data_IF_213597509446
#
_entry.id   IF_213597509446
#
_cell.length_a   1.000
_cell.length_b   1.000
_cell.length_c   1.000
_cell.angle_alpha   90.00
_cell.angle_beta   90.00
_cell.angle_gamma   90.00
#
_symmetry.space_group_name_H-M   'P 1'
#
loop_
_entity.id
_entity.type
_entity.pdbx_description
1 polymer ?
#
# COMPACT_ATOMS: atom_id res chain seq x y z
N UNK A 1 -21.29 21.12 0.24
CA UNK A 1 -20.56 20.71 -0.88
C UNK A 1 -20.44 19.03 -1.02
N UNK A 2 -21.38 18.50 -1.36
CA UNK A 2 -21.09 16.88 -1.59
C UNK A 2 -20.35 16.36 -2.52
N UNK A 3 -18.84 16.17 -2.36
CA UNK A 3 -17.93 15.28 -3.30
C UNK A 3 -18.57 14.34 -4.17
N UNK A 4 -18.59 14.45 -4.99
CA UNK A 4 -18.85 12.91 -6.06
C UNK A 4 -17.51 12.03 -5.57
N UNK A 5 -17.61 10.98 -4.77
CA UNK A 5 -16.41 10.63 -4.46
C UNK A 5 -16.40 8.93 -5.79
N UNK A 6 -16.30 8.76 -6.29
CA UNK A 6 -15.97 7.72 -7.42
C UNK A 6 -14.79 6.59 -7.27
N UNK A 7 -15.01 5.59 -6.43
CA UNK A 7 -14.86 4.61 -6.28
C UNK A 7 -13.35 3.69 -7.52
N UNK A 8 -14.88 3.71 -7.90
CA UNK A 8 -14.04 3.21 -9.83
C UNK A 8 -13.07 4.28 -10.17
N UNK A 9 -13.30 5.50 -9.96
CA UNK A 9 -12.30 5.85 -10.84
C UNK A 9 -10.93 6.42 -10.25
N UNK A 10 -11.13 5.93 -8.44
CA UNK A 10 -10.23 5.93 -7.46
C UNK A 10 -9.35 4.48 -8.42
N UNK A 11 -9.72 3.32 -8.23
CA UNK A 11 -9.10 2.08 -8.95
C UNK A 11 -8.53 2.53 -10.09
N UNK A 12 -9.23 2.74 -11.16
CA UNK A 12 -8.68 2.99 -12.71
C UNK A 12 -7.59 3.86 -12.70
N UNK A 13 -7.24 5.12 -11.87
CA UNK A 13 -6.37 5.79 -11.83
C UNK A 13 -5.06 5.22 -10.91
N UNK A 14 -5.45 4.39 -9.97
CA UNK A 14 -4.30 3.53 -9.24
C UNK A 14 -3.78 2.65 -10.19
N UNK A 15 -4.68 1.55 -11.38
CA UNK A 15 -4.22 0.84 -11.75
C UNK A 15 -3.79 1.40 -13.21
N UNK A 16 -3.93 2.75 -13.71
CA UNK A 16 -3.37 3.21 -14.71
C UNK A 16 -1.49 3.57 -14.00
N UNK A 17 -1.41 3.73 -12.82
CA UNK A 17 -0.15 4.37 -12.08
C UNK A 17 0.60 2.90 -12.24
N UNK A 18 0.02 2.45 -11.63
CA UNK A 18 0.65 0.87 -11.71
C UNK A 18 0.86 0.07 -12.74
N UNK A 19 0.32 0.73 -13.85
CA UNK A 19 0.86 -0.16 -15.29
C UNK A 19 2.32 0.96 -15.49
N UNK A 20 2.33 2.48 -15.88
CA UNK A 20 3.48 3.11 -15.96
C UNK A 20 4.51 2.04 -15.01
N UNK A 21 4.47 1.92 -13.88
CA UNK A 21 5.26 1.57 -12.87
C UNK A 21 6.04 -0.04 -13.43
N UNK A 22 5.16 -0.60 -13.72
CA UNK A 22 5.07 -2.20 -14.60
C UNK A 22 5.80 -2.05 -15.88
N UNK A 23 5.34 -1.29 -16.19
CA UNK A 23 6.34 -0.65 -17.79
C UNK A 23 7.56 -0.12 -17.35
N UNK A 24 7.82 0.33 -16.67
CA UNK A 24 9.30 0.89 -16.10
C UNK A 24 10.11 -0.37 -15.39
N UNK A 25 9.76 -1.42 -14.42
CA UNK A 25 10.36 -2.58 -14.42
C UNK A 25 10.84 -3.38 -15.51
N UNK A 26 9.45 -3.42 -16.54
CA UNK A 26 10.42 -4.21 -18.00
C UNK A 26 11.55 -3.76 -18.26
N UNK A 27 12.41 -2.47 -17.98
CA UNK A 27 13.81 -2.26 -18.55
C UNK A 27 14.47 -1.50 -17.34
N UNK A 28 14.04 -1.72 -16.33
CA UNK A 28 15.42 -1.53 -15.01
C UNK A 28 14.38 -2.73 -13.97
N UNK A 29 14.79 -3.62 -13.59
CA UNK A 29 15.16 -4.62 -12.26
C UNK A 29 14.84 -4.03 -11.21
N UNK A 30 13.89 -4.20 -10.21
CA UNK A 30 13.99 -3.70 -8.87
C UNK A 30 15.16 -3.93 -7.70
N UNK A 31 15.85 -5.21 -8.23
CA UNK A 31 16.81 -5.85 -7.75
C UNK A 31 18.55 -4.84 -8.18
N UNK A 32 19.29 -4.75 -6.99
CA UNK A 32 20.24 -3.62 -6.95
C UNK A 32 19.83 -2.26 -7.72
N UNK A 33 18.61 -1.78 -8.10
CA UNK A 33 18.64 -0.58 -9.07
C UNK A 33 17.52 0.49 -7.93
N UNK A 34 17.60 0.11 -6.80
CA UNK A 34 16.24 0.36 -6.05
C UNK A 34 16.70 2.01 -6.06
N UNK A 35 17.75 2.50 -6.32
CA UNK A 35 18.39 4.45 -5.93
C UNK A 35 18.25 4.65 -7.28
N UNK A 36 17.84 4.04 -8.55
CA UNK A 36 17.64 4.73 -9.64
C UNK A 36 16.33 5.74 -9.97
N UNK A 37 16.87 6.94 -10.48
CA UNK A 37 15.76 8.01 -10.50
C UNK A 37 15.40 7.88 -12.14
N UNK A 38 13.96 8.30 -12.25
CA UNK A 38 13.69 8.98 -13.63
C UNK A 38 12.68 9.30 -13.60
N UNK A 39 12.67 10.16 -15.13
CA UNK A 39 11.68 11.68 -15.09
C UNK A 39 9.76 10.72 -15.16
N UNK A 40 10.12 9.47 -15.29
CA UNK A 40 8.70 8.48 -15.23
C UNK A 40 8.75 7.89 -13.69
N UNK A 41 9.51 8.02 -13.02
CA UNK A 41 9.66 7.63 -11.59
C UNK A 41 8.46 9.07 -10.96
N UNK A 42 9.36 10.23 -11.26
CA UNK A 42 8.60 11.51 -10.71
C UNK A 42 6.95 11.48 -10.97
N UNK A 43 6.67 11.21 -11.99
CA UNK A 43 5.46 10.97 -12.44
C UNK A 43 4.57 10.08 -11.54
N UNK A 44 5.32 8.98 -11.61
CA UNK A 44 4.29 8.07 -10.39
C UNK A 44 4.07 8.22 -9.18
N UNK A 45 5.36 8.83 -8.53
CA UNK A 45 5.38 9.27 -7.12
C UNK A 45 4.38 10.32 -6.96
N UNK A 46 4.81 11.29 -7.95
CA UNK A 46 3.50 12.35 -7.76
C UNK A 46 1.59 11.94 -7.48
N UNK A 47 1.76 11.14 -8.65
CA UNK A 47 0.52 10.66 -8.82
C UNK A 47 0.24 10.00 -7.38
N UNK A 48 0.75 9.06 -7.37
CA UNK A 48 0.77 7.87 -6.32
C UNK A 48 0.10 8.91 -5.08
N UNK A 49 0.96 10.10 -4.42
CA UNK A 49 0.80 10.65 -3.28
C UNK A 49 -0.19 11.86 -3.30
N UNK A 50 -0.54 11.95 -4.49
CA UNK A 50 -1.90 12.98 -4.90
C UNK A 50 -2.89 12.12 -4.63
N UNK A 51 -3.39 11.26 -5.23
CA UNK A 51 -3.96 10.34 -4.97
C UNK A 51 -4.20 9.79 -3.47
N UNK A 52 -3.32 9.59 -2.66
CA UNK A 52 -3.29 9.33 -1.76
C UNK A 52 -3.77 10.44 -0.65
N UNK A 53 -3.25 11.28 -0.76
CA UNK A 53 -3.83 12.33 -0.29
C UNK A 53 -5.17 12.78 -0.60
N UNK A 54 -5.87 12.76 -1.55
CA UNK A 54 -7.31 13.17 -1.61
C UNK A 54 -8.39 12.07 -0.57
N UNK A 55 -7.52 10.91 -1.42
CA UNK A 55 -8.49 9.61 -0.52
C UNK A 55 -8.25 9.76 0.70
N UNK A 56 -7.30 10.19 1.52
CA UNK A 56 -6.97 10.36 3.02
C UNK A 56 -7.84 11.38 3.49
N UNK A 57 -8.11 12.26 2.21
CA UNK A 57 -8.91 13.97 3.35
C UNK A 57 -10.36 13.11 2.80
N UNK A 58 -10.73 13.12 2.00
CA UNK A 58 -12.33 11.93 1.62
C UNK A 58 -12.34 11.28 3.02
N UNK A 59 -11.75 10.16 3.03
CA UNK A 59 -12.04 9.09 4.22
C UNK A 59 -11.73 9.50 5.70
N UNK A 60 -10.93 10.91 6.21
CA UNK A 60 -10.71 11.81 7.19
C UNK A 60 -12.52 12.27 7.30
N UNK A 61 -12.43 13.22 6.64
CA UNK A 61 -13.77 13.96 6.59
C UNK A 61 -15.38 13.23 6.50
N UNK A 62 -15.09 12.16 6.48
CA UNK A 62 -16.28 11.01 7.00
C UNK A 62 -16.78 11.04 8.34
N UNK A 63 -15.47 11.27 9.44
CA UNK A 63 -15.57 11.22 11.15
C UNK A 63 -15.85 12.94 11.46
N UNK A 64 -17.40 12.91 12.24
CA UNK A 64 -17.90 14.48 12.48
C UNK A 64 -16.60 15.30 13.39
N UNK A 65 -15.58 14.02 13.94
CA UNK A 65 -14.60 15.24 14.82
C UNK A 65 -13.63 15.84 13.98
N UNK A 66 -13.28 15.62 12.95
CA UNK A 66 -12.41 16.46 11.93
C UNK A 66 -13.38 17.29 11.15
N UNK A 67 -12.80 18.68 11.69
CA UNK A 67 -13.26 19.82 11.74
C UNK A 67 -12.22 20.35 11.06
N UNK A 68 -10.63 20.35 11.23
CA UNK A 68 -9.74 21.03 10.30
C UNK A 68 -9.86 20.93 8.82
N UNK A 69 -9.46 22.45 8.56
CA UNK A 69 -9.97 22.61 7.22
C UNK A 69 -8.68 22.27 6.30
N UNK A 70 -7.79 22.27 6.67
CA UNK A 70 -6.84 21.83 5.23
C UNK A 70 -5.83 20.52 6.11
N UNK A 71 -5.82 19.29 5.85
CA UNK A 71 -5.36 18.15 6.23
C UNK A 71 -4.22 18.36 5.74
N UNK A 72 -3.11 17.82 7.07
CA UNK A 72 -1.39 17.23 6.07
C UNK A 72 -1.73 15.62 6.44
N UNK A 73 0.08 15.63 6.13
CA UNK A 73 0.30 13.61 6.23
C UNK A 73 0.09 13.83 8.05
N UNK A 74 0.46 14.69 8.85
CA UNK A 74 0.35 14.26 10.28
C UNK A 74 -0.75 13.98 11.02
N UNK A 75 -1.76 14.77 10.33
CA UNK A 75 -3.58 14.48 10.56
C UNK A 75 -3.67 13.08 10.27
N UNK A 76 -3.16 12.49 9.07
CA UNK A 76 -3.21 10.92 8.70
C UNK A 76 -2.81 10.48 9.55
N UNK A 77 -1.40 10.79 10.03
CA UNK A 77 -0.73 9.83 11.22
C UNK A 77 -1.53 9.54 12.13
N UNK A 78 -1.96 10.63 12.83
CA UNK A 78 -2.95 10.90 13.86
C UNK A 78 -4.39 9.80 13.24
N UNK A 79 -4.71 10.10 11.84
CA UNK A 79 -5.86 9.10 12.02
C UNK A 79 -5.57 8.07 11.78
N UNK A 80 -4.90 7.37 11.05
CA UNK A 80 -4.61 6.18 10.17
C UNK A 80 -3.38 5.54 10.38
N UNK A 81 -2.43 6.14 10.88
CA UNK A 81 -1.33 5.40 11.48
C UNK A 81 -0.95 4.16 12.04
N UNK A 82 -2.05 3.61 13.18
CA UNK A 82 -2.35 2.67 14.06
C UNK A 82 -2.53 1.92 13.17
N UNK A 83 -3.67 1.75 12.25
CA UNK A 83 -3.84 0.86 10.97
C UNK A 83 -3.24 0.69 9.95
N UNK A 84 -2.07 1.67 9.19
CA UNK A 84 -1.61 1.44 7.83
C UNK A 84 0.32 1.24 8.40
N UNK A 85 0.35 1.51 9.47
CA UNK A 85 1.91 1.22 10.02
C UNK A 85 2.21 0.25 10.03
N UNK A 86 1.92 -1.02 10.80
CA UNK A 86 2.41 -2.40 11.10
C UNK A 86 1.95 -3.34 9.46
N UNK A 87 1.30 -3.07 8.23
CA UNK A 87 0.79 -3.24 7.30
C UNK A 87 2.34 -3.70 6.61
N UNK A 88 2.60 -4.94 5.97
CA UNK A 88 3.41 -5.64 5.03
C UNK A 88 2.58 -6.18 3.53
N UNK A 89 3.00 -5.85 2.56
CA UNK A 89 2.63 -6.48 1.56
C UNK A 89 3.72 -6.96 0.49
N UNK A 90 3.41 -7.94 -0.16
CA UNK A 90 4.88 -8.90 -1.62
C UNK A 90 4.58 -7.36 -2.99
N UNK A 91 5.42 -7.01 -2.70
CA UNK A 91 6.13 -6.83 -4.10
C UNK A 91 6.57 -7.53 -4.94
N UNK A 92 5.73 -7.71 -6.06
CA UNK A 92 6.00 -8.60 -7.17
C UNK A 92 7.41 -7.92 -8.22
N UNK A 93 8.02 -7.44 -8.05
CA UNK A 93 9.41 -7.40 -9.36
C UNK A 93 9.83 -8.82 -9.95
N UNK A 94 10.94 -8.68 -10.25
CA UNK A 94 11.96 -9.61 -10.88
C UNK A 94 11.99 -10.80 -9.59
N UNK A 95 12.36 -10.19 -8.69
CA UNK A 95 12.39 -11.37 -7.92
C UNK A 95 11.36 -10.21 -6.62
N UNK A 96 10.82 -11.43 -5.44
CA UNK A 96 9.55 -11.09 -5.18
C UNK A 96 9.93 -10.66 -3.52
N UNK A 97 9.34 -9.32 -2.95
CA UNK A 97 10.05 -8.93 -1.85
C UNK A 97 8.70 -8.61 -1.12
N UNK A 98 8.59 -8.78 0.33
CA UNK A 98 8.45 -8.30 1.44
C UNK A 98 8.43 -6.54 1.71
N UNK A 99 7.44 -6.17 1.29
CA UNK A 99 7.87 -4.53 1.67
C UNK A 99 6.64 -3.58 2.52
N UNK A 100 7.22 -2.52 3.42
CA UNK A 100 6.62 -1.86 4.47
C UNK A 100 6.46 -0.22 4.23
N UNK A 101 5.55 0.11 3.52
CA UNK A 101 5.18 1.14 3.08
C UNK A 101 5.07 2.57 3.59
N UNK A 102 4.67 1.92 4.88
CA UNK A 102 5.15 3.25 5.96
C UNK A 102 5.86 2.38 7.51
N UNK A 103 7.37 1.71 7.04
CA UNK A 103 7.92 1.03 7.71
C UNK A 103 8.46 2.35 8.83
N UNK A 104 8.89 4.22 8.36
CA UNK A 104 8.72 4.74 9.50
C UNK A 104 7.40 5.34 10.74
N UNK A 105 7.03 4.69 10.55
CA UNK A 105 5.32 4.76 11.81
C UNK A 105 5.45 3.26 12.27
N UNK A 106 6.27 2.86 11.77
CA UNK A 106 6.31 1.37 12.93
C UNK A 106 6.32 1.47 14.56
N UNK A 107 6.20 0.80 15.13
CA UNK A 107 6.47 1.06 16.40
C UNK A 107 6.32 2.10 17.54
N UNK A 108 5.52 2.89 17.01
CA UNK A 108 5.02 4.15 17.63
C UNK A 108 4.27 3.84 19.20
N UNK A 109 5.18 5.24 20.12
CA UNK A 109 4.05 4.24 21.43
C UNK A 109 2.50 4.49 21.19
N UNK A 110 2.62 5.94 20.88
CA UNK A 110 1.24 6.29 19.99
C UNK A 110 1.28 7.07 18.98
N UNK A 111 0.22 7.35 18.49
CA UNK A 111 0.01 8.55 16.84
C UNK A 111 0.17 9.46 17.36
N UNK A 112 0.30 10.42 17.30
CA UNK A 112 0.22 11.99 17.38
C UNK A 112 1.29 12.74 16.90
N UNK A 113 0.93 14.09 16.62
CA UNK A 113 1.79 15.14 16.01
C UNK A 113 2.96 15.26 16.61
N UNK A 114 3.58 14.84 17.73
CA UNK A 114 4.55 14.86 18.79
C UNK A 114 5.50 13.71 17.95
N UNK A 115 4.96 12.53 17.78
CA UNK A 115 5.42 11.21 17.40
C UNK A 115 5.75 11.04 16.26
N UNK A 116 5.05 11.63 15.09
CA UNK A 116 5.46 11.47 13.68
C UNK A 116 6.73 11.35 13.03
N UNK A 117 6.76 10.79 12.35
CA UNK A 117 7.92 10.36 11.75
C UNK A 117 7.66 11.02 10.46
N UNK A 118 8.64 11.46 9.81
CA UNK A 118 8.69 12.07 8.00
C UNK A 118 8.82 10.68 7.26
N UNK A 119 7.85 10.04 6.39
CA UNK A 119 7.80 9.12 5.39
C UNK A 119 8.97 9.60 3.91
N UNK A 120 9.89 8.84 4.20
CA UNK A 120 10.87 9.56 3.06
C UNK A 120 10.13 9.48 1.01
N UNK A 121 9.20 9.00 1.20
CA UNK A 121 8.78 9.00 -0.42
C UNK A 121 7.48 10.70 -0.20
N UNK A 122 7.17 10.28 1.02
CA UNK A 122 6.12 11.51 0.99
C UNK A 122 6.89 13.07 1.06
N UNK A 123 8.25 12.61 1.43
CA UNK A 123 9.37 13.79 1.98
C UNK A 123 9.76 14.44 0.43
N UNK A 124 9.90 13.20 -0.16
CA UNK A 124 10.39 14.11 -2.09
C UNK A 124 9.10 14.14 -2.55
N UNK A 125 7.84 13.50 -2.39
CA UNK A 125 6.98 14.04 -3.18
C UNK A 125 6.68 15.45 -2.76
N UNK A 126 6.83 16.15 -1.58
CA UNK A 126 6.57 17.54 -0.91
C UNK A 126 7.94 18.64 -2.05
N UNK A 127 8.71 17.88 -1.86
CA UNK A 127 9.87 18.69 -2.32
C UNK A 127 9.93 18.72 -4.10
N UNK A 128 9.15 17.75 -4.80
CA UNK A 128 8.95 17.67 -5.98
C UNK A 128 7.57 18.77 -6.23
N UNK A 129 6.51 18.44 -5.64
CA UNK A 129 5.52 19.70 -5.80
C UNK A 129 5.99 21.12 -5.31
N UNK A 130 6.56 21.38 -5.19
CA UNK A 130 7.29 22.94 -5.04
C UNK A 130 8.62 22.81 -6.18
N UNK A 131 9.54 21.88 -6.42
CA UNK A 131 10.46 22.43 -7.11
C UNK A 131 11.09 21.02 -7.55
N UNK A 132 10.31 21.01 -8.81
CA UNK A 132 10.18 19.65 -9.34
C UNK A 132 12.03 19.49 -10.39
N UNK A 133 12.44 20.34 -10.83
CA UNK A 133 13.69 20.95 -11.41
C UNK A 133 14.76 20.62 -10.15
N UNK A 134 14.19 20.99 -9.19
CA UNK A 134 15.86 20.57 -8.32
C UNK A 134 15.76 19.48 -7.99
N UNK A 135 14.60 18.86 -7.61
CA UNK A 135 14.33 17.60 -6.62
C UNK A 135 14.39 16.23 -7.73
N UNK A 136 14.16 16.56 -8.78
CA UNK A 136 13.84 15.40 -9.82
C UNK A 136 14.58 13.87 -9.21
N UNK A 137 15.83 13.85 -9.07
CA UNK A 137 16.99 13.35 -8.46
C UNK A 137 16.63 12.24 -7.35
N UNK A 138 15.74 13.13 -6.18
CA UNK A 138 15.35 12.21 -5.63
C UNK A 138 13.82 11.35 -5.57
N UNK A 139 13.46 11.42 -6.70
CA UNK A 139 12.34 10.27 -6.77
C UNK A 139 13.15 9.13 -7.21
N UNK A 140 13.42 8.04 -6.81
CA UNK A 140 14.04 6.46 -6.63
C UNK A 140 13.34 5.50 -7.32
N UNK A 141 13.22 4.39 -7.84
CA UNK A 141 12.84 3.54 -7.71
C UNK A 141 11.80 2.81 -6.19
N UNK A 142 12.55 3.11 -5.66
CA UNK A 142 12.16 2.55 -4.34
C UNK A 142 11.14 3.61 -3.64
N UNK A 143 11.41 4.64 -3.85
CA UNK A 143 10.51 5.88 -3.25
C UNK A 143 8.94 5.58 -3.89
N UNK A 144 8.85 6.07 -5.44
CA UNK A 144 7.97 5.31 -6.07
C UNK A 144 7.08 4.06 -5.69
N UNK A 145 7.99 3.02 -5.76
CA UNK A 145 7.58 1.31 -5.13
C UNK A 145 6.28 1.63 -3.77
N UNK A 146 7.15 2.36 -2.97
CA UNK A 146 6.62 2.60 -1.48
C UNK A 146 5.12 3.26 -1.56
N UNK A 147 5.83 4.41 -2.07
CA UNK A 147 4.39 5.58 -2.29
C UNK A 147 3.25 5.18 -3.18
N UNK A 148 3.47 3.94 -4.35
CA UNK A 148 2.26 3.23 -5.11
C UNK A 148 1.70 2.14 -4.03
N UNK A 149 2.70 1.81 -3.48
CA UNK A 149 2.18 0.63 -2.19
C UNK A 149 1.42 0.61 -1.30
N UNK A 150 1.87 2.12 -0.70
CA UNK A 150 0.72 2.78 0.49
C UNK A 150 -0.50 3.88 -0.09
N UNK A 151 -0.79 3.61 -1.50
CA UNK A 151 -1.32 4.37 -2.02
C UNK A 151 -2.92 3.33 -2.06
N UNK A 152 -1.89 2.00 -2.71
CA UNK A 152 -3.23 0.61 -2.71
C UNK A 152 -3.63 0.18 -1.22
N UNK A 153 -2.51 0.31 -0.43
CA UNK A 153 -2.69 0.10 1.24
C UNK A 153 -3.90 1.03 1.60
N UNK A 154 -3.73 2.22 1.34
CA UNK A 154 -5.19 3.46 1.40
C UNK A 154 -6.40 3.28 0.82
N UNK A 155 -6.45 2.49 -0.22
CA UNK A 155 -7.34 1.99 -1.03
C UNK A 155 -8.01 0.80 -0.41
N UNK A 156 -7.61 -0.40 -0.18
CA UNK A 156 -8.02 -0.87 0.40
C UNK A 156 -8.41 -1.20 1.94
N UNK A 157 -7.71 -0.23 2.54
CA UNK A 157 -8.50 0.70 3.52
C UNK A 157 -10.24 1.08 3.49
N UNK A 158 -10.11 2.12 2.47
CA UNK A 158 -11.55 2.77 2.28
C UNK A 158 -12.47 1.84 1.53
N UNK A 159 -13.41 1.82 2.46
CA UNK A 159 -14.97 0.92 2.31
C UNK A 159 -15.54 1.05 1.09
N UNK A 160 -15.94 2.01 0.39
CA UNK A 160 -16.29 2.26 -0.95
C UNK A 160 -15.27 1.61 -2.39
N UNK A 161 -13.97 1.98 -1.59
CA UNK A 161 -12.70 1.50 -2.99
C UNK A 161 -12.56 -0.21 -2.24
N UNK A 162 -12.37 -0.79 -1.17
CA UNK A 162 -12.73 -1.91 -0.78
C UNK A 162 -13.69 -2.70 -1.66
N UNK A 163 -14.92 -2.29 -1.86
CA UNK A 163 -16.23 -2.84 -1.86
C UNK A 163 -16.17 -3.11 -3.99
N UNK A 164 -15.56 -1.94 -4.15
CA UNK A 164 -15.29 -1.86 -5.69
C UNK A 164 -13.95 -3.07 -5.97
N UNK A 165 -13.25 -2.37 -5.31
CA UNK A 165 -12.05 -3.93 -5.60
C UNK A 165 -12.45 -5.23 -5.62
N UNK A 166 -13.37 -5.81 -4.58
CA UNK A 166 -13.98 -6.82 -4.50
C UNK A 166 -14.23 -7.91 -6.20
N UNK A 167 -14.34 -7.51 -6.91
CA UNK A 167 -14.91 -7.50 -8.40
C UNK A 167 -13.66 -7.20 -9.18
N UNK A 168 -12.49 -6.75 -9.17
CA UNK A 168 -11.37 -6.39 -10.19
C UNK A 168 -10.00 -7.36 -9.19
N UNK A 169 -9.67 -7.24 -7.94
CA UNK A 169 -8.76 -7.74 -7.73
C UNK A 169 -8.53 -8.70 -6.85
N UNK A 170 -9.63 -9.41 -6.38
CA UNK A 170 -9.57 -10.12 -5.66
C UNK A 170 -9.62 -11.60 -6.39
N UNK A 171 -8.86 -12.70 -5.52
CA UNK A 171 -8.57 -13.80 -5.82
C UNK A 171 -9.26 -14.84 -4.95
N UNK A 172 -10.54 -15.62 -4.73
CA UNK A 172 -10.63 -16.65 -3.85
C UNK A 172 -11.48 -18.11 -4.79
N UNK A 173 -11.46 -19.00 -4.01
CA UNK A 173 -11.71 -20.04 -4.46
C UNK A 173 -12.97 -20.28 -4.38
N UNK A 174 -13.99 -19.46 -3.42
CA UNK A 174 -15.43 -19.11 -3.37
C UNK A 174 -16.16 -18.03 -3.26
N UNK A 175 -17.02 -17.48 -3.18
CA UNK A 175 -18.32 -16.68 -3.05
C UNK A 175 -17.61 -15.23 -2.36
N UNK A 176 -16.89 -14.27 -3.32
CA UNK A 176 -15.98 -13.00 -2.27
C UNK A 176 -17.19 -12.24 -1.53
N UNK A 177 -17.24 -12.32 -0.01
CA UNK A 177 -17.73 -11.59 0.44
C UNK A 177 -16.76 -9.61 1.31
N UNK A 178 -16.98 -8.62 1.29
CA UNK A 178 -16.24 -7.61 1.43
C UNK A 178 -15.77 -7.74 2.64
N UNK A 179 -16.47 -8.07 3.93
CA UNK A 179 -16.38 -8.81 4.78
C UNK A 179 -14.85 -9.24 5.25
N UNK A 180 -14.31 -10.09 4.55
CA UNK A 180 -13.07 -11.02 4.71
C UNK A 180 -12.01 -9.92 4.32
N UNK A 181 -12.34 -8.35 4.22
CA UNK A 181 -11.27 -7.73 3.79
C UNK A 181 -10.90 -6.60 4.55
N UNK A 182 -12.07 -6.86 5.59
CA UNK A 182 -11.55 -5.62 6.93
C UNK A 182 -11.32 -6.44 7.96
N UNK A 183 -9.21 -6.22 7.87
CA UNK A 183 -8.35 -6.36 9.47
C UNK A 183 -9.37 -6.81 10.38
N UNK A 184 -10.07 -6.31 10.66
CA UNK A 184 -11.45 -5.84 12.21
C UNK A 184 -11.62 -7.84 12.26
N UNK A 185 -12.16 -8.21 11.11
CA UNK A 185 -13.40 -9.38 11.23
C UNK A 185 -12.59 -10.64 11.84
N UNK A 186 -12.80 -10.91 12.93
CA UNK A 186 -12.45 -12.19 13.17
C UNK A 186 -12.33 -13.40 12.63
N UNK A 187 -13.24 -13.42 11.74
CA UNK A 187 -13.40 -14.68 10.79
C UNK A 187 -12.56 -14.92 9.47
N UNK A 188 -11.45 -13.97 8.89
CA UNK A 188 -10.86 -13.96 7.64
C UNK A 188 -9.20 -15.02 7.72
N UNK A 189 -8.81 -15.24 9.46
CA UNK A 189 -7.74 -15.77 9.82
C UNK A 189 -8.44 -17.24 9.19
N UNK A 190 -9.26 -17.42 9.26
CA UNK A 190 -9.57 -18.99 8.73
C UNK A 190 -9.74 -19.02 7.61
N UNK A 191 -9.57 -18.20 6.35
CA UNK A 191 -10.23 -18.56 5.03
C UNK A 191 -8.86 -17.88 3.64
N UNK A 192 -7.85 -17.17 4.64
CA UNK A 192 -6.50 -17.29 3.72
C UNK A 192 -6.65 -16.70 2.23
N UNK A 193 -7.42 -15.37 2.97
CA UNK A 193 -7.56 -14.14 1.37
C UNK A 193 -6.96 -13.56 1.15
N UNK A 194 -6.27 -13.36 0.14
CA UNK A 194 -5.64 -12.10 -0.63
C UNK A 194 -6.31 -11.08 -1.55
N UNK A 195 -5.78 -9.74 -1.47
CA UNK A 195 -5.87 -8.87 -2.64
C UNK A 195 -4.63 -8.93 -2.93
N UNK A 196 -5.14 -8.63 -4.49
CA UNK A 196 -3.83 -9.16 -5.94
C UNK A 196 -3.97 -8.12 -6.60
N UNK A 197 -2.97 -6.92 -7.22
CA UNK A 197 -2.58 -6.11 -8.23
C UNK A 197 -1.63 -6.79 -9.04
N UNK A 198 -1.29 -5.90 -10.03
CA UNK A 198 -0.36 -6.80 -10.85
C UNK A 198 1.13 -6.70 -9.97
N UNK A 199 2.10 -5.39 -9.35
CA UNK A 199 2.69 -5.54 -8.70
C UNK A 199 2.42 -5.69 -7.47
N UNK A 200 1.31 -5.93 -6.46
CA UNK A 200 1.07 -6.01 -4.74
C UNK A 200 0.28 -7.18 -4.67
N UNK A 201 0.70 -8.05 -3.73
CA UNK A 201 -0.33 -8.38 -2.62
C UNK A 201 -0.45 -8.19 -1.73
N UNK A 202 -1.85 -7.82 -0.70
CA UNK A 202 -2.01 -7.66 0.63
C UNK A 202 -2.48 -9.17 0.61
N UNK A 203 -2.25 -10.10 1.89
CA UNK A 203 -3.56 -10.41 2.84
C UNK A 203 -3.38 -9.61 3.68
N UNK A 204 -5.08 -9.61 3.77
CA UNK A 204 -6.04 -9.26 5.18
C UNK A 204 -5.66 -10.15 6.35
N UNK A 205 -5.51 -9.39 7.72
CA UNK A 205 -4.97 -9.89 8.78
C UNK A 205 -3.46 -10.18 9.28
N UNK A 206 -3.22 -10.97 7.94
CA UNK A 206 -1.66 -11.48 8.08
C UNK A 206 -0.31 -10.50 7.83
N UNK A 207 -1.30 -9.48 6.99
CA UNK A 207 -0.44 -7.83 6.89
C UNK A 207 -0.25 -7.19 8.43
N UNK A 208 -0.33 -8.19 9.60
CA UNK A 208 0.41 -7.31 10.74
C UNK A 208 1.00 -8.14 11.49
N UNK A 209 1.29 -9.40 11.17
CA UNK A 209 1.82 -10.48 11.92
C UNK A 209 3.18 -11.40 11.08
N UNK A 210 3.85 -11.57 12.20
CA UNK A 210 4.70 -12.75 11.05
C UNK A 210 4.67 -13.76 10.42
N UNK A 211 5.20 -14.11 9.41
CA UNK A 211 4.55 -14.80 8.13
C UNK A 211 4.58 -16.60 9.23
N UNK A 212 3.14 -16.78 8.98
CA UNK A 212 2.99 -17.81 9.90
C UNK A 212 3.17 -19.31 8.73
N UNK A 213 3.24 -20.36 9.90
CA UNK A 213 3.69 -21.98 9.59
C UNK A 213 2.79 -22.59 7.93
N UNK A 214 3.50 -23.02 7.07
CA UNK A 214 2.66 -23.70 6.08
C UNK A 214 1.42 -24.79 6.39
N UNK A 215 1.42 -24.86 7.08
CA UNK A 215 0.19 -25.60 7.66
C UNK A 215 -1.08 -24.96 7.62
N UNK A 216 -1.37 -23.41 7.53
CA UNK A 216 -2.43 -22.69 7.36
C UNK A 216 -2.82 -22.07 6.42
N UNK A 217 -2.10 -22.34 5.46
CA UNK A 217 -2.47 -21.27 4.03
C UNK A 217 -3.24 -22.52 3.08
N UNK A 218 -4.85 -22.74 3.39
CA UNK A 218 -5.23 -23.39 2.42
C UNK A 218 -5.88 -22.35 1.77
N UNK A 219 -6.42 -21.28 1.11
CA UNK A 219 -6.90 -20.21 0.47
C UNK A 219 -5.84 -19.27 -0.16
N UNK A 220 -6.02 -18.33 -0.92
CA UNK A 220 -4.87 -17.29 -1.63
C UNK A 220 -4.71 -17.68 -3.06
N UNK A 221 -4.01 -16.65 -3.48
CA UNK A 221 -3.88 -16.67 -5.47
C UNK A 221 -2.25 -18.05 -5.10
N UNK A 222 -2.12 -18.63 -6.39
CA UNK A 222 -1.08 -19.97 -6.45
C UNK A 222 0.20 -18.91 -6.33
N UNK A 223 0.36 -17.48 -6.81
CA UNK A 223 1.69 -16.90 -6.94
C UNK A 223 1.93 -16.20 -5.27
N UNK A 224 0.92 -16.11 -5.02
CA UNK A 224 0.97 -15.46 -3.05
C UNK A 224 1.17 -16.83 -2.77
N UNK A 225 1.19 -18.10 -2.89
CA UNK A 225 1.22 -19.79 -1.74
C UNK A 225 2.67 -19.70 -2.51
N UNK A 226 2.79 -19.72 -3.46
CA UNK A 226 4.61 -20.10 -3.84
C UNK A 226 5.53 -19.06 -2.90
N UNK A 227 5.19 -17.83 -3.42
CA UNK A 227 6.19 -16.77 -2.66
C UNK A 227 6.26 -17.73 -0.93
N UNK A 228 5.06 -17.44 -0.08
CA UNK A 228 5.39 -17.89 0.86
C UNK A 228 5.70 -19.25 1.55
N UNK A 229 5.54 -19.99 0.27
CA UNK A 229 6.55 -21.23 0.50
C UNK A 229 7.93 -21.37 0.69
N UNK A 230 8.37 -20.60 -0.42
CA UNK A 230 9.99 -19.85 -0.08
C UNK A 230 9.92 -19.50 0.95
N UNK A 231 9.91 -18.39 1.40
CA UNK A 231 9.90 -17.61 2.98
C UNK A 231 10.08 -18.45 4.14
N UNK A 232 9.40 -19.04 4.12
CA UNK A 232 9.00 -19.90 4.96
C UNK A 232 10.11 -21.52 4.67
N UNK A 233 10.68 -21.36 3.98
CA UNK A 233 11.84 -22.45 3.86
C UNK A 233 13.34 -21.61 3.79
N UNK A 234 13.08 -20.26 3.80
CA UNK A 234 14.64 -19.41 4.11
C UNK A 234 14.64 -19.29 5.29
N UNK A 235 13.10 -19.01 6.49
CA UNK A 235 13.75 -18.69 7.41
C UNK A 235 14.27 -19.76 8.49
N UNK A 236 13.28 -21.08 8.12
CA UNK A 236 14.21 -22.48 8.80
C UNK A 236 15.24 -22.75 8.89
N UNK A 237 15.91 -22.17 7.70
CA UNK A 237 17.52 -22.25 7.31
C UNK A 237 18.91 -21.64 8.29
N UNK A 238 18.36 -20.47 8.82
CA UNK A 238 18.81 -19.45 9.57
C UNK A 238 18.83 -20.04 10.87
N UNK A 239 20.18 -20.29 11.24
CA UNK A 239 20.23 -21.18 12.76
C UNK A 239 20.44 -19.92 14.31
#
# INVERSE_FOLDING_TARGET
>A
MTCNFSANYVLSSYVATEDMLSEFLQFVPFDGNSKVWSSKLVTILLEACSQLGSLWEYQARKSPYVRKRDLNIKDYFTYFGANVAPKWLVFWGEESEQIFPFDEWRNKVSYTEQTYMELEWWKTYNNLKHDRIAYRFEATLEKAIRALAGLYLAILRCEECREASVYTWMHHNDHPYPAYLDDESSSGTAVCVTVETKLFTYAPYWGRQPIPPKAIWGGGNIRFRNWLERESAIQHKMP
#
